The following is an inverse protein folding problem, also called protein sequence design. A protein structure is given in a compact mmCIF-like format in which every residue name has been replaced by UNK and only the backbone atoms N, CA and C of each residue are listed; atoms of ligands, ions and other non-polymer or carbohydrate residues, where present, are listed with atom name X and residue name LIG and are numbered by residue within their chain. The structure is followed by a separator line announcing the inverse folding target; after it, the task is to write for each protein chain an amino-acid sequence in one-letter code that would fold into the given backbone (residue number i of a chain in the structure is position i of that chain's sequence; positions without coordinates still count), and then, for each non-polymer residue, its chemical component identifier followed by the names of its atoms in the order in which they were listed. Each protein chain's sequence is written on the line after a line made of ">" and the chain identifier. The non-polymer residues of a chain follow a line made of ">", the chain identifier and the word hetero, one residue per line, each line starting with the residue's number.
data_IF_874023527907
#
_entry.id   IF_874023527907
#
_cell.length_a   1.000
_cell.length_b   1.000
_cell.length_c   1.000
_cell.angle_alpha   90.00
_cell.angle_beta   90.00
_cell.angle_gamma   90.00
#
_symmetry.space_group_name_H-M   'P 1'
#
loop_
_entity.id
_entity.type
_entity.pdbx_description
1 polymer ?
#
# COMPACT_ATOMS: atom_id res chain seq x y z
N UNK A 1 -6.54 56.75 -33.01
CA UNK A 1 -8.19 56.18 -31.48
C UNK A 1 -9.09 55.42 -32.57
N UNK A 2 -8.37 53.75 -32.53
CA UNK A 2 -9.51 53.11 -33.18
C UNK A 2 -10.64 52.63 -32.36
N UNK A 3 -11.97 52.55 -32.17
CA UNK A 3 -12.88 52.08 -31.70
C UNK A 3 -12.74 51.20 -31.65
N UNK A 4 -13.22 49.73 -31.05
CA UNK A 4 -13.28 48.29 -31.40
C UNK A 4 -14.35 48.22 -31.27
N UNK A 5 -15.13 47.55 -31.95
CA UNK A 5 -16.41 47.12 -32.18
C UNK A 5 -16.73 45.75 -31.46
N UNK A 6 -15.67 44.78 -31.05
CA UNK A 6 -15.91 43.34 -30.72
C UNK A 6 -16.35 43.24 -29.21
N UNK A 7 -17.34 42.53 -28.99
CA UNK A 7 -17.76 42.53 -27.49
C UNK A 7 -16.68 41.19 -26.90
N UNK A 8 -15.83 41.57 -26.04
CA UNK A 8 -14.89 40.79 -25.37
C UNK A 8 -15.89 39.37 -24.93
N UNK A 9 -15.71 38.36 -25.07
CA UNK A 9 -16.27 36.62 -24.75
C UNK A 9 -15.66 36.98 -23.09
N UNK A 10 -16.70 36.80 -21.87
CA UNK A 10 -16.15 36.78 -20.89
C UNK A 10 -16.37 35.10 -20.45
N UNK A 11 -15.54 34.54 -20.20
CA UNK A 11 -16.08 32.90 -19.97
C UNK A 11 -16.36 32.66 -18.70
N UNK A 12 -15.98 33.36 -17.67
CA UNK A 12 -17.09 33.00 -16.10
C UNK A 12 -18.42 33.88 -16.13
N UNK A 13 -18.57 35.01 -16.99
CA UNK A 13 -19.91 35.59 -16.83
C UNK A 13 -21.10 34.68 -17.99
N UNK A 14 -20.03 33.95 -18.86
CA UNK A 14 -21.26 32.95 -19.72
C UNK A 14 -21.22 31.38 -19.01
N UNK A 15 -20.19 31.24 -18.61
CA UNK A 15 -20.21 29.46 -17.38
C UNK A 15 -21.40 29.94 -16.57
N UNK A 16 -21.90 30.71 -16.25
CA UNK A 16 -23.28 30.74 -15.83
C UNK A 16 -24.96 30.25 -16.27
N UNK A 17 -24.62 29.19 -16.80
CA UNK A 17 -25.93 28.66 -17.34
C UNK A 17 -26.73 28.63 -16.16
N UNK A 18 -27.70 29.36 -16.22
CA UNK A 18 -28.57 29.31 -15.55
C UNK A 18 -29.52 27.35 -15.01
N UNK A 19 -28.88 27.37 -14.33
CA UNK A 19 -29.63 25.58 -13.83
C UNK A 19 -31.12 25.94 -13.90
N UNK A 20 -31.39 25.33 -15.20
CA UNK A 20 -32.80 25.11 -15.52
C UNK A 20 -34.08 24.88 -14.20
N UNK A 21 -34.01 26.13 -13.68
CA UNK A 21 -35.24 26.66 -13.05
C UNK A 21 -35.88 26.32 -14.25
N UNK A 22 -37.22 25.34 -14.55
CA UNK A 22 -38.05 25.87 -14.88
C UNK A 22 -38.95 26.94 -14.59
N UNK A 23 -38.88 27.99 -14.92
CA UNK A 23 -39.53 29.20 -15.15
C UNK A 23 -40.93 28.76 -15.86
N UNK A 24 -42.03 28.35 -15.27
CA UNK A 24 -43.40 28.35 -15.41
C UNK A 24 -43.64 29.51 -16.14
N UNK A 25 -43.78 29.53 -17.58
CA UNK A 25 -44.49 30.69 -18.15
C UNK A 25 -45.95 30.11 -18.20
N UNK A 26 -47.03 31.23 -18.45
CA UNK A 26 -48.34 30.82 -18.24
C UNK A 26 -48.96 30.18 -19.51
N UNK A 27 -48.02 29.58 -20.66
CA UNK A 27 -48.58 28.61 -22.09
C UNK A 27 -49.05 27.55 -21.65
N UNK A 28 -49.16 26.72 -20.55
CA UNK A 28 -49.93 25.37 -20.01
C UNK A 28 -51.07 26.00 -19.23
N UNK A 29 -51.42 26.91 -19.75
CA UNK A 29 -53.19 27.68 -19.60
C UNK A 29 -54.36 27.48 -21.00
N UNK A 30 -53.22 27.51 -22.06
CA UNK A 30 -53.99 27.76 -23.55
C UNK A 30 -54.68 26.35 -23.90
N UNK A 31 -54.11 24.96 -23.28
CA UNK A 31 -54.44 23.94 -24.01
C UNK A 31 -56.11 23.38 -23.21
N UNK A 32 -56.55 24.44 -23.42
CA UNK A 32 -58.28 23.54 -22.77
C UNK A 32 -59.05 24.24 -23.58
N UNK A 33 -58.71 24.14 -25.16
CA UNK A 33 -59.18 24.58 -26.47
C UNK A 33 -60.08 22.67 -27.17
N UNK A 34 -61.17 22.43 -26.96
CA UNK A 34 -61.68 20.86 -27.21
C UNK A 34 -61.41 20.54 -28.45
N UNK A 35 -60.61 20.82 -29.46
CA UNK A 35 -60.50 20.09 -30.82
C UNK A 35 -59.03 20.08 -31.50
N UNK A 36 -57.91 20.72 -30.27
CA UNK A 36 -56.35 20.48 -30.66
C UNK A 36 -55.87 18.96 -29.68
N UNK A 37 -56.79 18.20 -29.31
CA UNK A 37 -56.81 17.01 -28.30
C UNK A 37 -55.84 15.99 -28.82
N UNK A 38 -55.54 15.77 -30.00
CA UNK A 38 -55.19 14.48 -31.12
C UNK A 38 -53.26 14.89 -31.70
N UNK A 39 -53.40 16.37 -31.65
CA UNK A 39 -52.43 16.15 -32.27
C UNK A 39 -51.22 17.18 -31.53
N UNK A 40 -51.85 17.98 -30.46
CA UNK A 40 -50.94 18.76 -29.73
C UNK A 40 -50.39 17.76 -28.49
N UNK A 41 -50.97 16.17 -28.09
CA UNK A 41 -50.51 15.53 -27.55
C UNK A 41 -49.36 14.26 -28.25
N UNK A 42 -49.48 14.21 -29.14
CA UNK A 42 -48.26 13.91 -30.62
C UNK A 42 -46.98 15.00 -30.16
N UNK A 43 -47.35 16.14 -30.37
CA UNK A 43 -46.41 16.99 -30.64
C UNK A 43 -45.25 17.49 -29.01
N UNK A 44 -46.52 17.17 -28.23
CA UNK A 44 -45.61 17.37 -26.95
C UNK A 44 -45.52 19.02 -26.15
N UNK A 45 -45.42 19.01 -24.97
CA UNK A 45 -45.71 20.49 -24.31
C UNK A 45 -44.19 21.11 -24.95
N UNK A 46 -44.79 22.50 -25.04
CA UNK A 46 -43.81 23.42 -25.58
C UNK A 46 -42.49 23.51 -24.57
N UNK A 47 -41.51 22.88 -24.79
CA UNK A 47 -40.20 23.30 -23.56
C UNK A 47 -39.95 24.79 -24.20
N UNK A 48 -38.92 25.66 -23.88
CA UNK A 48 -38.26 27.00 -24.02
C UNK A 48 -36.99 26.61 -23.41
N UNK A 49 -36.05 26.46 -24.55
CA UNK A 49 -34.52 25.87 -24.14
C UNK A 49 -33.98 26.72 -24.80
N UNK A 50 -33.04 27.87 -24.01
CA UNK A 50 -32.35 29.16 -24.83
C UNK A 50 -32.79 29.82 -25.22
N UNK A 51 -34.04 30.43 -25.31
CA UNK A 51 -35.43 31.47 -25.27
C UNK A 51 -35.63 30.16 -27.13
N UNK A 52 -35.63 29.69 -27.34
CA UNK A 52 -36.05 28.54 -28.46
C UNK A 52 -37.03 27.97 -28.01
N UNK A 53 -38.32 28.10 -28.61
CA UNK A 53 -39.49 27.08 -28.51
C UNK A 53 -39.35 25.83 -29.07
N UNK A 54 -39.03 24.50 -28.35
CA UNK A 54 -38.23 23.47 -29.09
C UNK A 54 -39.89 22.19 -28.99
N UNK A 55 -40.44 21.66 -30.04
CA UNK A 55 -41.37 20.88 -29.93
C UNK A 55 -40.67 19.65 -30.07
N UNK A 56 -40.47 18.38 -28.69
CA UNK A 56 -40.24 17.51 -28.61
C UNK A 56 -41.41 16.30 -28.47
N UNK A 57 -41.51 15.19 -29.12
CA UNK A 57 -42.77 14.25 -28.96
C UNK A 57 -42.56 13.65 -27.51
N UNK A 58 -43.27 13.02 -26.25
CA UNK A 58 -42.90 13.29 -25.41
C UNK A 58 -42.33 11.48 -25.45
N UNK A 59 -42.98 10.72 -26.43
CA UNK A 59 -41.91 9.46 -26.61
C UNK A 59 -40.22 9.05 -26.74
N UNK A 60 -40.13 10.51 -27.58
CA UNK A 60 -38.41 10.48 -28.12
C UNK A 60 -38.30 10.90 -26.69
N UNK A 61 -38.18 11.95 -25.87
CA UNK A 61 -38.02 12.32 -24.78
C UNK A 61 -37.73 11.24 -23.56
N UNK A 62 -38.74 10.10 -23.27
CA UNK A 62 -38.74 9.23 -22.44
C UNK A 62 -37.51 8.60 -22.96
N UNK A 63 -37.53 8.10 -24.31
CA UNK A 63 -36.62 7.50 -24.84
C UNK A 63 -34.87 7.72 -24.57
N UNK A 64 -34.67 9.10 -25.08
CA UNK A 64 -33.28 9.89 -24.90
C UNK A 64 -33.02 9.79 -23.39
N UNK A 65 -34.00 10.30 -22.64
CA UNK A 65 -34.35 10.29 -20.94
C UNK A 65 -33.37 8.85 -20.73
N UNK A 66 -34.49 7.68 -20.96
CA UNK A 66 -34.23 6.41 -20.42
C UNK A 66 -32.45 6.00 -20.99
N UNK A 67 -32.08 6.62 -22.35
CA UNK A 67 -30.67 6.10 -22.55
C UNK A 67 -29.48 6.71 -22.31
N UNK A 68 -29.90 8.45 -21.71
CA UNK A 68 -29.34 8.95 -20.74
C UNK A 68 -28.90 8.29 -19.35
N UNK A 69 -30.11 7.77 -18.99
CA UNK A 69 -29.84 7.74 -17.53
C UNK A 69 -29.62 6.33 -17.61
N UNK A 70 -29.28 5.39 -18.43
CA UNK A 70 -28.74 4.20 -18.51
C UNK A 70 -27.39 4.27 -18.66
N UNK A 71 -26.83 4.99 -19.72
CA UNK A 71 -25.16 5.55 -19.93
C UNK A 71 -24.98 6.05 -18.93
N UNK A 72 -25.21 6.97 -17.93
CA UNK A 72 -24.88 7.74 -17.20
C UNK A 72 -24.79 6.61 -15.86
N UNK A 73 -25.57 5.58 -15.63
CA UNK A 73 -25.14 4.40 -14.55
C UNK A 73 -24.09 3.46 -14.67
N UNK A 74 -24.39 3.23 -16.24
CA UNK A 74 -23.27 2.47 -16.66
C UNK A 74 -21.82 2.96 -16.55
N UNK A 75 -21.41 4.57 -16.59
CA UNK A 75 -20.35 5.21 -16.36
C UNK A 75 -20.42 5.00 -15.02
N UNK A 76 -21.01 5.06 -14.09
CA UNK A 76 -20.89 5.46 -12.92
C UNK A 76 -20.46 4.40 -12.05
N UNK A 77 -20.98 3.53 -12.68
CA UNK A 77 -20.93 1.98 -12.38
C UNK A 77 -19.42 1.63 -12.59
N UNK A 78 -18.75 1.94 -13.61
CA UNK A 78 -17.69 1.60 -14.66
C UNK A 78 -16.44 2.32 -13.65
N UNK A 79 -16.80 3.49 -13.32
CA UNK A 79 -15.86 4.57 -12.82
C UNK A 79 -15.63 3.85 -11.16
N UNK A 80 -16.70 3.49 -10.48
CA UNK A 80 -16.68 2.94 -9.08
C UNK A 80 -15.87 1.91 -9.11
N UNK A 81 -15.99 0.57 -9.91
CA UNK A 81 -15.10 -0.41 -9.99
C UNK A 81 -13.98 -0.32 -10.44
N UNK A 82 -13.50 0.57 -11.57
CA UNK A 82 -11.97 1.19 -11.51
C UNK A 82 -11.23 1.83 -10.38
N UNK A 83 -12.23 3.09 -9.71
CA UNK A 83 -11.68 3.65 -8.29
C UNK A 83 -11.37 2.49 -7.29
N UNK A 84 -12.19 1.64 -7.23
CA UNK A 84 -11.72 0.80 -5.73
C UNK A 84 -10.62 -0.70 -6.50
N UNK A 85 -10.77 -0.78 -7.99
CA UNK A 85 -9.17 -1.43 -7.77
C UNK A 85 -8.10 -0.96 -8.10
N UNK A 86 -7.66 0.57 -8.52
CA UNK A 86 -6.98 1.38 -8.52
C UNK A 86 -6.37 1.95 -6.70
N UNK A 87 -7.65 2.25 -5.99
CA UNK A 87 -7.11 2.04 -4.39
C UNK A 87 -6.94 0.83 -3.70
N UNK A 88 -7.58 -0.27 -4.42
CA UNK A 88 -6.67 -1.44 -3.26
C UNK A 88 -4.73 -1.89 -4.06
N UNK A 89 -4.93 -1.25 -5.53
CA UNK A 89 -3.37 -1.16 -6.13
C UNK A 89 -2.73 -0.22 -5.43
N UNK A 90 -3.30 0.79 -5.35
CA UNK A 90 -2.23 2.11 -4.63
C UNK A 90 -1.97 1.57 -2.93
N UNK A 91 -3.03 0.92 -1.99
CA UNK A 91 -2.84 0.31 -0.94
C UNK A 91 -1.71 -0.67 -0.80
N UNK A 92 -2.19 -1.40 -2.02
CA UNK A 92 -0.77 -2.28 -1.95
C UNK A 92 0.82 -2.02 -2.47
N UNK A 93 0.63 -0.98 -2.94
CA UNK A 93 2.22 -0.34 -3.41
C UNK A 93 2.60 0.60 -2.38
N UNK A 94 2.13 1.59 -1.35
CA UNK A 94 1.87 2.07 -0.36
C UNK A 94 2.38 1.37 0.41
N UNK A 95 1.59 0.08 1.07
CA UNK A 95 2.48 -1.37 1.99
C UNK A 95 3.61 -1.64 1.32
N UNK A 96 3.69 -1.64 0.33
CA UNK A 96 5.06 -2.17 -0.28
C UNK A 96 5.94 -1.00 0.28
N UNK A 97 5.80 0.41 -0.66
CA UNK A 97 6.89 1.47 -0.38
C UNK A 97 7.04 1.73 0.90
N UNK A 98 6.20 1.74 1.88
CA UNK A 98 6.53 2.13 3.17
C UNK A 98 7.10 0.99 3.89
N UNK A 99 7.09 -0.12 3.87
CA UNK A 99 7.71 -1.81 3.99
C UNK A 99 9.41 -1.72 3.61
N UNK A 100 9.36 -1.35 2.47
CA UNK A 100 10.50 -0.57 1.84
C UNK A 100 11.42 0.67 2.63
N UNK A 101 10.70 1.72 2.84
CA UNK A 101 10.81 2.91 3.39
C UNK A 101 11.66 2.50 4.74
N UNK A 102 10.85 1.57 6.00
CA UNK A 102 11.32 1.39 6.81
C UNK A 102 12.70 0.13 6.53
N UNK A 103 12.04 -0.69 5.15
CA UNK A 103 13.55 -1.25 5.56
C UNK A 103 14.80 -0.58 5.24
N UNK A 104 14.78 0.75 5.17
CA UNK A 104 16.00 1.73 4.77
C UNK A 104 16.20 3.09 6.01
N UNK A 105 15.79 2.26 7.18
CA UNK A 105 16.01 3.54 8.20
C UNK A 105 16.89 4.08 8.84
N UNK A 106 18.24 3.68 8.64
CA UNK A 106 19.53 4.20 8.63
C UNK A 106 20.36 4.66 7.37
N UNK A 107 21.09 5.53 7.36
CA UNK A 107 21.56 5.82 6.17
C UNK A 107 23.12 5.85 6.85
N UNK A 108 23.45 5.93 8.05
CA UNK A 108 24.81 5.53 7.98
C UNK A 108 24.97 3.70 7.71
N UNK A 109 24.19 2.68 7.44
CA UNK A 109 24.25 1.53 6.64
C UNK A 109 24.75 1.87 5.30
N UNK A 110 26.09 1.61 4.92
CA UNK A 110 26.40 1.48 3.25
C UNK A 110 25.54 -0.07 3.27
N UNK A 111 24.87 -0.59 2.50
CA UNK A 111 23.82 -1.38 2.42
C UNK A 111 24.57 -1.85 0.85
N UNK A 112 25.32 -1.11 0.21
CA UNK A 112 25.85 -1.52 -1.28
C UNK A 112 27.31 -2.08 -0.69
N UNK A 113 28.15 -1.85 0.28
CA UNK A 113 28.96 -2.29 0.59
C UNK A 113 28.54 -3.96 1.97
N UNK A 114 27.87 -3.75 2.64
CA UNK A 114 27.15 -4.30 3.28
C UNK A 114 26.71 -6.02 2.28
N UNK A 115 25.84 -5.57 1.49
CA UNK A 115 25.69 -6.59 0.35
C UNK A 115 26.36 -7.32 -0.59
N UNK A 116 27.85 -6.26 -0.64
CA UNK A 116 28.49 -6.94 -1.30
C UNK A 116 29.27 -8.25 -0.66
N UNK A 117 29.58 -7.89 0.49
CA UNK A 117 30.36 -8.37 1.33
C UNK A 117 29.70 -9.87 1.76
N UNK A 118 28.12 -9.76 1.60
CA UNK A 118 27.26 -11.31 1.93
C UNK A 118 27.51 -12.09 0.50
N UNK A 119 27.74 -11.79 -0.34
CA UNK A 119 27.69 -12.03 -1.88
C UNK A 119 28.99 -12.85 -1.47
N UNK A 120 29.86 -11.93 -1.27
CA UNK A 120 31.53 -12.32 -1.58
C UNK A 120 31.34 -13.75 -0.65
N UNK A 121 31.05 -13.84 0.80
CA UNK A 121 31.11 -14.55 2.04
C UNK A 121 30.50 -15.80 1.07
N UNK A 122 29.61 -15.98 0.96
CA UNK A 122 28.72 -16.66 0.01
C UNK A 122 29.08 -17.16 -0.95
N UNK A 123 29.68 -16.64 -2.03
CA UNK A 123 31.03 -17.31 -2.82
C UNK A 123 31.63 -17.97 -2.55
N UNK A 124 32.63 -17.31 -1.22
CA UNK A 124 33.48 -18.27 -0.54
C UNK A 124 33.06 -19.63 0.00
N UNK A 125 31.93 -19.34 0.59
CA UNK A 125 31.50 -20.04 0.82
C UNK A 125 31.08 -21.71 -0.01
N UNK A 126 31.03 -21.01 -0.98
CA UNK A 126 30.58 -22.36 -2.49
C UNK A 126 31.81 -22.95 -2.98
N UNK A 127 33.15 -22.19 -2.81
CA UNK A 127 34.53 -22.69 -3.36
C UNK A 127 34.95 -23.63 -2.12
N UNK A 128 34.74 -23.03 -0.94
CA UNK A 128 35.05 -23.87 0.09
C UNK A 128 34.72 -25.11 0.31
N UNK A 129 33.44 -25.33 -0.21
CA UNK A 129 32.33 -26.68 -0.15
C UNK A 129 32.44 -27.62 -1.44
N UNK A 130 33.27 -27.30 -2.33
CA UNK A 130 33.17 -27.85 -3.90
C UNK A 130 33.39 -29.07 -3.77
N UNK A 131 34.50 -29.55 -2.87
CA UNK A 131 35.01 -30.81 -2.90
C UNK A 131 34.05 -31.95 -1.72
N UNK A 132 33.47 -31.32 -1.30
CA UNK A 132 32.34 -31.94 0.08
C UNK A 132 31.25 -32.30 -0.66
N UNK A 133 30.39 -33.00 0.40
CA UNK A 133 28.90 -33.70 0.46
C UNK A 133 27.86 -32.49 -0.56
N UNK A 134 27.41 -32.96 -1.37
CA UNK A 134 26.08 -31.61 -1.82
C UNK A 134 24.95 -31.29 -1.22
N UNK A 135 25.25 -31.42 0.29
CA UNK A 135 24.24 -31.03 0.93
C UNK A 135 25.13 -29.78 1.92
N UNK A 136 26.21 -29.70 1.69
CA UNK A 136 27.02 -28.54 2.55
C UNK A 136 27.62 -27.82 1.21
N UNK A 137 27.58 -28.07 0.29
CA UNK A 137 27.69 -27.29 -1.27
C UNK A 137 26.29 -26.34 -0.85
N UNK A 138 25.34 -26.20 -0.76
CA UNK A 138 23.75 -25.54 -0.71
C UNK A 138 23.83 -24.44 0.63
N UNK A 139 24.30 -25.48 2.00
CA UNK A 139 24.15 -25.15 2.74
C UNK A 139 25.04 -23.87 3.44
N UNK A 140 25.74 -24.60 2.80
CA UNK A 140 27.21 -23.44 2.98
C UNK A 140 27.16 -22.21 2.67
N UNK A 141 26.92 -21.42 1.60
CA UNK A 141 27.10 -20.21 1.10
C UNK A 141 25.57 -19.55 1.70
N UNK A 142 24.57 -20.17 2.16
CA UNK A 142 23.77 -19.33 2.79
C UNK A 142 24.30 -19.11 4.44
N UNK A 143 24.68 -20.37 4.97
CA UNK A 143 25.29 -19.95 6.43
C UNK A 143 26.02 -18.75 6.22
N UNK A 144 26.77 -18.71 5.37
CA UNK A 144 28.08 -17.85 5.34
C UNK A 144 27.82 -16.50 4.79
N UNK A 145 26.65 -16.73 3.91
CA UNK A 145 26.09 -15.21 3.20
C UNK A 145 25.13 -14.11 4.77
N UNK A 146 24.28 -15.25 5.44
CA UNK A 146 23.52 -14.66 5.79
C UNK A 146 24.22 -14.16 7.16
N UNK A 147 25.45 -14.68 7.89
CA UNK A 147 26.13 -14.40 9.02
C UNK A 147 27.00 -13.09 8.97
N UNK A 148 27.59 -13.19 7.37
CA UNK A 148 28.04 -11.80 7.15
C UNK A 148 26.85 -10.77 6.76
N UNK A 149 25.82 -11.37 6.42
CA UNK A 149 25.01 -10.13 6.17
C UNK A 149 24.45 -9.68 7.77
N UNK A 150 24.14 -10.18 9.08
CA UNK A 150 23.71 -10.23 9.84
C UNK A 150 24.52 -9.21 10.56
N UNK A 151 26.20 -9.65 10.53
CA UNK A 151 27.34 -8.56 11.13
C UNK A 151 27.37 -7.10 10.19
N UNK A 152 27.26 -7.07 8.85
CA UNK A 152 27.26 -5.83 7.99
C UNK A 152 26.13 -5.03 7.91
N UNK A 153 25.14 -5.34 8.02
CA UNK A 153 23.43 -4.66 7.75
C UNK A 153 23.02 -5.21 9.14
N UNK A 154 23.06 -5.37 9.97
CA UNK A 154 22.21 -5.42 11.52
C UNK A 154 21.19 -4.89 11.79
N UNK A 155 20.37 -3.98 11.49
CA UNK A 155 19.39 -3.26 11.84
C UNK A 155 18.64 -3.64 10.28
N UNK A 156 18.98 -3.53 9.00
CA UNK A 156 17.99 -4.02 8.09
C UNK A 156 18.03 -5.58 8.39
N UNK A 157 18.77 -6.18 8.64
CA UNK A 157 18.88 -7.92 8.97
C UNK A 157 17.61 -8.03 9.93
N UNK A 158 17.82 -7.18 10.83
CA UNK A 158 16.21 -7.71 12.34
C UNK A 158 15.18 -6.91 11.54
N UNK A 159 14.93 -5.84 11.05
CA UNK A 159 13.63 -5.47 10.42
C UNK A 159 12.98 -6.13 9.34
N UNK A 160 14.08 -6.75 8.84
CA UNK A 160 13.65 -8.21 7.45
C UNK A 160 13.21 -9.54 8.40
N UNK A 161 13.72 -9.54 9.04
CA UNK A 161 13.85 -11.15 10.06
C UNK A 161 12.10 -10.54 10.81
N UNK A 162 11.85 -9.62 11.33
CA UNK A 162 10.71 -9.31 11.50
C UNK A 162 9.46 -9.08 10.92
N UNK A 163 9.92 -8.36 9.93
CA UNK A 163 8.57 -8.67 8.81
C UNK A 163 8.70 -9.90 8.27
N UNK A 164 9.55 -11.01 7.97
CA UNK A 164 9.31 -11.86 7.35
C UNK A 164 8.42 -12.90 8.71
N UNK A 165 8.69 -12.61 9.76
CA UNK A 165 7.47 -13.16 11.07
C UNK A 165 6.72 -12.64 11.30
N UNK A 166 6.46 -11.13 10.80
CA UNK A 166 4.84 -10.84 10.58
C UNK A 166 4.46 -11.53 9.85
N UNK A 167 4.82 -11.96 8.67
CA UNK A 167 4.04 -12.45 6.87
C UNK A 167 3.75 -13.93 7.48
N UNK A 168 4.73 -14.51 8.32
CA UNK A 168 4.87 -16.00 8.61
C UNK A 168 3.83 -16.24 9.71
N UNK A 169 3.87 -15.90 10.37
CA UNK A 169 2.55 -15.74 11.49
C UNK A 169 1.06 -15.69 11.33
N UNK A 170 0.76 -14.78 9.76
CA UNK A 170 -0.50 -14.35 9.13
C UNK A 170 -0.75 -15.85 8.62
N UNK A 171 0.57 -16.05 7.78
CA UNK A 171 -0.08 -17.31 6.81
C UNK A 171 0.63 -19.02 6.85
N UNK A 172 1.19 -18.92 8.05
CA UNK A 172 1.84 -20.41 8.37
C UNK A 172 1.80 -20.05 9.57
N UNK A 173 1.05 -20.12 10.70
CA UNK A 173 0.82 -19.83 12.40
C UNK A 173 1.37 -21.16 12.90
N UNK A 174 1.68 -22.24 12.61
CA UNK A 174 1.84 -23.75 13.32
C UNK A 174 3.58 -23.87 12.47
N UNK A 175 4.03 -22.58 11.44
CA UNK A 175 5.41 -22.49 11.45
C UNK A 175 6.22 -22.03 12.50
N UNK A 176 5.86 -20.56 12.35
CA UNK A 176 6.14 -19.61 13.24
C UNK A 176 5.97 -19.88 14.41
N UNK A 177 4.85 -20.97 15.33
CA UNK A 177 5.00 -20.77 16.49
C UNK A 177 5.89 -22.34 16.92
N UNK A 178 6.36 -23.18 16.08
CA UNK A 178 7.58 -23.99 16.34
C UNK A 178 9.10 -23.15 16.12
N UNK A 179 9.33 -22.43 15.12
CA UNK A 179 10.39 -21.29 15.50
C UNK A 179 10.27 -20.98 16.35
N UNK A 180 9.56 -19.91 17.14
CA UNK A 180 9.56 -19.13 18.26
C UNK A 180 10.26 -20.25 19.30
N UNK A 181 9.08 -21.42 19.84
CA UNK A 181 10.10 -22.47 20.24
C UNK A 181 11.20 -22.62 20.61
N UNK A 182 11.78 -22.87 19.30
CA UNK A 182 12.98 -23.46 19.24
C UNK A 182 14.00 -22.29 19.26
N UNK A 183 13.72 -20.89 19.17
CA UNK A 183 14.57 -19.58 19.80
C UNK A 183 15.10 -19.83 21.42
N UNK A 184 13.32 -20.11 21.65
CA UNK A 184 13.19 -20.00 23.13
C UNK A 184 14.33 -20.90 24.01
N UNK A 185 14.45 -21.92 23.34
CA UNK A 185 15.45 -22.83 23.63
C UNK A 185 16.69 -22.39 23.70
N UNK A 186 17.16 -21.89 22.22
CA UNK A 186 18.46 -21.28 22.38
C UNK A 186 18.93 -20.37 23.31
N UNK A 187 17.76 -19.11 23.02
CA UNK A 187 17.96 -17.91 24.16
C UNK A 187 17.98 -18.65 25.65
N UNK A 188 17.29 -19.91 26.35
CA UNK A 188 17.56 -20.45 27.36
C UNK A 188 18.89 -21.27 27.57
N UNK A 189 19.28 -21.72 26.35
CA UNK A 189 20.89 -22.33 26.54
C UNK A 189 21.73 -21.29 26.75
N UNK A 190 21.98 -20.73 26.20
CA UNK A 190 22.92 -19.36 26.25
C UNK A 190 22.82 -18.49 27.88
N UNK A 191 21.70 -18.71 28.18
CA UNK A 191 21.37 -18.13 29.49
C UNK A 191 21.67 -18.79 30.43
N UNK A 192 21.75 -20.02 30.42
CA UNK A 192 22.29 -20.82 31.60
C UNK A 192 23.66 -21.33 31.11
N UNK A 193 23.75 -20.88 30.21
CA UNK A 193 26.18 -21.29 30.05
C UNK A 193 26.47 -19.76 30.14
N UNK A 194 26.31 -18.73 29.94
CA UNK A 194 26.43 -17.22 30.92
C UNK A 194 26.49 -17.31 32.23
N UNK A 195 25.19 -17.81 32.65
CA UNK A 195 25.12 -17.92 34.01
C UNK A 195 26.04 -19.02 35.05
N UNK A 196 26.56 -20.01 34.11
CA UNK A 196 27.38 -21.39 34.95
C UNK A 196 28.39 -20.56 34.24
N UNK A 197 29.15 -19.89 33.42
CA UNK A 197 30.44 -19.28 33.36
C UNK A 197 30.46 -18.18 34.86
N UNK A 198 29.16 -17.45 35.16
CA UNK A 198 29.19 -16.23 36.28
C UNK A 198 29.43 -16.76 37.57
N UNK A 199 28.75 -18.39 37.52
CA UNK A 199 29.24 -18.46 38.99
C UNK A 199 30.28 -19.41 39.04
N UNK A 200 30.78 -20.35 37.90
CA UNK A 200 32.29 -20.44 38.15
C UNK A 200 33.35 -19.32 38.49
N UNK A 201 33.30 -18.10 37.47
CA UNK A 201 34.41 -17.16 37.53
C UNK A 201 33.72 -16.38 39.37
N UNK A 202 32.87 -16.35 40.16
CA UNK A 202 32.14 -15.88 41.32
C UNK A 202 33.37 -16.94 42.07
N UNK A 203 32.95 -18.25 42.11
CA UNK A 203 33.80 -18.88 43.07
C UNK A 203 34.66 -19.10 43.11
N UNK A 204 35.84 -18.77 41.46
CA UNK A 204 37.17 -18.64 41.76
C UNK A 204 37.74 -17.42 42.13
N UNK A 205 37.03 -16.25 42.29
CA UNK A 205 37.18 -15.11 42.85
C UNK A 205 37.56 -15.01 44.26
N UNK A 206 36.18 -15.62 44.96
CA UNK A 206 35.76 -16.08 46.35
C UNK A 206 37.21 -16.75 46.51
N UNK A 207 37.67 -18.14 46.09
CA UNK A 207 38.34 -18.77 46.46
C UNK A 207 39.63 -18.22 46.61
N UNK A 208 39.98 -17.46 45.51
CA UNK A 208 41.46 -16.52 45.84
C UNK A 208 41.34 -15.46 46.72
N UNK A 209 40.80 -14.47 47.02
CA UNK A 209 40.48 -13.61 47.72
C UNK A 209 40.84 -14.58 49.45
N UNK A 210 40.08 -15.72 49.27
CA UNK A 210 40.10 -16.43 50.80
C UNK A 210 42.11 -17.09 50.61
N UNK A 211 42.17 -17.23 49.84
CA UNK A 211 43.64 -17.92 50.30
C UNK A 211 44.64 -16.80 50.27
N UNK A 212 44.17 -15.06 49.48
CA UNK A 212 45.11 -14.27 49.65
C UNK A 212 45.11 -13.70 51.21
N UNK A 213 44.14 -14.20 51.87
CA UNK A 213 44.03 -13.53 53.36
C UNK A 213 44.45 -14.70 54.24
N UNK A 214 44.36 -15.29 54.05
CA UNK A 214 45.46 -16.50 54.91
C UNK A 214 46.80 -16.40 54.41
N UNK A 215 47.75 -16.15 53.30
CA UNK A 215 48.85 -15.75 53.21
C UNK A 215 49.58 -14.76 53.65
N UNK A 216 48.97 -13.63 53.88
CA UNK A 216 48.71 -12.50 55.21
C UNK A 216 49.23 -12.24 56.71
N UNK A 217 48.56 -13.73 57.04
CA UNK A 217 48.71 -14.17 58.67
C UNK A 217 49.92 -14.65 58.91
N UNK A 218 50.95 -15.15 58.18
CA UNK A 218 52.00 -15.68 58.37
C UNK A 218 52.93 -15.12 57.85
#
# INVERSE_FOLDING_TARGET
>A
MTFDYYRKVDLIKEYVVAQGESISTPIDLINTSKDSNTASKLTGPTRIIDGVSVRCPSYLLRFCNKLNNNAALQYHTLNSKLEHATNRYYKAENKVTSRIANLHSDPEEQLSKGFAYSIVAAMSGSILTKRRNILLRFTMPIILGTLVCSYTIPTTFENTTDLIHDIEEVYFPKFCAKQDRVMDFIRTGIAHTVMSYDIVSYKLASAKDYIQQHSNFS
#
